data_IF_205801199749
#
_entry.id   IF_205801199749
#
_cell.length_a   1.000
_cell.length_b   1.000
_cell.length_c   1.000
_cell.angle_alpha   90.00
_cell.angle_beta   90.00
_cell.angle_gamma   90.00
#
_symmetry.space_group_name_H-M   'P 1'
#
loop_
_entity.id
_entity.type
_entity.pdbx_description
1 polymer ?
#
# COMPACT_ATOMS: atom_id res chain seq x y z
N UNK A 1 -12.46 -22.76 -3.11
CA UNK A 1 -12.01 -22.14 -3.26
C UNK A 1 -10.66 -22.20 -3.90
N UNK A 2 -10.24 -21.68 -4.91
CA UNK A 2 -9.30 -21.90 -5.54
C UNK A 2 -8.08 -21.26 -5.51
N UNK A 3 -6.88 -21.19 -5.61
CA UNK A 3 -5.83 -20.65 -4.97
C UNK A 3 -5.78 -19.24 -6.00
N UNK A 4 -5.96 -19.64 -7.33
CA UNK A 4 -6.18 -18.09 -7.93
C UNK A 4 -7.38 -17.11 -7.26
N UNK A 5 -8.30 -17.72 -6.52
CA UNK A 5 -9.04 -16.57 -6.03
C UNK A 5 -8.31 -15.81 -4.67
N UNK A 6 -7.44 -16.40 -4.05
CA UNK A 6 -6.83 -16.23 -2.81
C UNK A 6 -5.42 -15.08 -3.19
N UNK A 7 -5.28 -15.25 -4.57
CA UNK A 7 -3.96 -14.80 -5.33
C UNK A 7 -4.85 -13.12 -5.34
N UNK A 8 -6.07 -13.49 -6.29
CA UNK A 8 -6.63 -12.02 -6.00
C UNK A 8 -7.38 -11.33 -5.30
N UNK A 9 -7.35 -11.67 -4.15
CA UNK A 9 -7.47 -11.20 -3.02
C UNK A 9 -6.60 -10.36 -2.23
N UNK A 10 -5.64 -11.19 -2.28
CA UNK A 10 -3.98 -10.89 -1.53
C UNK A 10 -3.92 -9.59 -2.41
N UNK A 11 -3.99 -9.76 -3.74
CA UNK A 11 -3.40 -8.78 -4.79
C UNK A 11 -4.29 -7.02 -4.45
N UNK A 12 -5.57 -7.00 -4.81
CA UNK A 12 -6.48 -6.35 -4.20
C UNK A 12 -6.84 -5.61 -2.66
N UNK A 13 -6.29 -6.72 -1.97
CA UNK A 13 -5.69 -6.22 -0.70
C UNK A 13 -4.37 -4.90 -0.42
N UNK A 14 -3.48 -5.68 -1.66
CA UNK A 14 -2.42 -4.88 -1.57
C UNK A 14 -2.39 -3.86 -2.80
N UNK A 15 -3.78 -3.41 -3.25
CA UNK A 15 -4.31 -1.77 -3.80
C UNK A 15 -4.82 -1.11 -3.32
N UNK A 16 -5.90 -2.16 -2.51
CA UNK A 16 -6.17 -0.84 -1.37
C UNK A 16 -5.40 -0.50 -0.46
N UNK A 17 -4.59 -0.85 0.37
CA UNK A 17 -3.41 -0.39 1.32
C UNK A 17 -2.64 0.61 0.54
N UNK A 18 -2.03 0.72 -1.14
CA UNK A 18 -1.07 1.45 -1.17
C UNK A 18 -2.18 2.55 -1.99
N UNK A 19 -3.33 2.30 -2.01
CA UNK A 19 -4.53 3.56 -2.47
C UNK A 19 -4.59 4.63 -1.17
N UNK A 20 -4.94 4.01 -0.14
CA UNK A 20 -4.95 4.57 1.35
C UNK A 20 -3.51 5.32 1.92
N UNK A 21 -2.58 4.81 1.31
CA UNK A 21 -1.42 5.44 2.07
C UNK A 21 -1.17 6.61 1.16
N UNK A 22 -1.12 6.47 -0.35
CA UNK A 22 -1.53 7.83 -1.09
C UNK A 22 -2.18 8.61 -0.52
N UNK A 23 -3.43 8.25 -0.49
CA UNK A 23 -4.77 9.20 -0.35
C UNK A 23 -4.25 10.11 1.59
N UNK A 24 -3.56 8.97 2.32
CA UNK A 24 -3.32 9.93 3.70
C UNK A 24 -2.32 10.66 3.92
N UNK A 25 -1.14 10.41 2.82
CA UNK A 25 0.22 11.17 2.55
C UNK A 25 -0.27 12.44 1.78
N UNK A 26 -1.23 12.14 0.82
CA UNK A 26 -2.14 13.46 0.38
C UNK A 26 -2.50 14.16 1.00
N UNK A 27 -3.55 13.68 1.79
CA UNK A 27 -4.09 14.45 2.96
C UNK A 27 -3.44 15.57 3.81
N UNK A 28 -2.61 14.73 4.16
CA UNK A 28 -1.86 15.45 5.84
C UNK A 28 -0.86 16.38 4.94
N UNK A 29 -0.47 16.04 3.75
CA UNK A 29 0.42 17.70 3.45
C UNK A 29 -0.74 18.45 2.76
N UNK A 30 -1.77 18.30 2.42
CA UNK A 30 -2.72 19.46 1.85
C UNK A 30 -2.92 19.89 3.41
N UNK A 31 -3.34 19.41 4.53
CA UNK A 31 -3.56 20.05 5.57
C UNK A 31 -2.55 20.91 6.75
N UNK A 32 -1.34 20.34 6.37
CA UNK A 32 -0.02 20.84 7.06
C UNK A 32 0.68 21.90 6.31
N UNK A 33 0.24 22.25 5.15
CA UNK A 33 0.93 22.72 4.26
C UNK A 33 2.62 23.59 4.42
N UNK A 34 2.92 22.32 5.24
CA UNK A 34 4.20 22.47 5.38
C UNK A 34 5.21 21.05 5.57
N UNK A 35 6.03 20.73 5.08
CA UNK A 35 6.67 19.55 5.22
C UNK A 35 7.77 19.46 6.27
N UNK A 36 7.57 19.91 7.80
CA UNK A 36 8.67 19.42 8.48
C UNK A 36 9.08 18.25 9.33
N UNK A 37 10.09 18.54 10.00
CA UNK A 37 10.84 16.86 10.48
C UNK A 37 9.75 15.91 10.87
N UNK A 38 8.89 16.20 11.42
CA UNK A 38 7.60 15.25 12.36
C UNK A 38 6.63 14.78 11.21
N UNK A 39 6.37 15.77 9.78
CA UNK A 39 5.34 15.18 8.60
C UNK A 39 6.70 14.10 8.00
N UNK A 40 8.00 14.07 7.83
CA UNK A 40 8.69 13.74 7.43
C UNK A 40 9.17 12.28 7.88
N UNK A 41 9.03 12.28 9.67
CA UNK A 41 9.14 11.19 10.38
C UNK A 41 7.74 10.45 10.42
N UNK A 42 7.34 10.67 9.92
CA UNK A 42 5.18 10.14 9.99
C UNK A 42 5.18 9.74 8.32
N UNK A 43 5.52 10.44 7.22
CA UNK A 43 5.84 10.14 5.79
C UNK A 43 6.76 8.65 5.67
N UNK A 44 7.79 8.52 6.46
CA UNK A 44 8.72 7.31 6.22
C UNK A 44 7.85 5.78 7.02
N UNK A 45 6.79 6.25 7.36
CA UNK A 45 6.17 5.29 8.25
C UNK A 45 5.15 4.89 7.25
N UNK A 46 4.22 5.37 6.40
CA UNK A 46 3.60 5.61 5.77
C UNK A 46 4.53 4.87 4.16
N UNK A 47 5.54 5.43 3.97
CA UNK A 47 5.98 4.76 2.74
C UNK A 47 6.74 3.18 2.94
N UNK A 48 6.60 3.08 4.43
CA UNK A 48 6.86 1.37 5.02
C UNK A 48 5.40 0.72 4.59
N UNK A 49 4.67 1.38 4.50
CA UNK A 49 3.28 0.20 4.93
C UNK A 49 2.79 0.45 2.60
N UNK A 50 3.75 1.29 2.35
CA UNK A 50 3.48 1.35 0.28
C UNK A 50 4.33 0.28 0.34
N UNK A 51 5.33 -0.08 0.64
CA UNK A 51 6.34 -0.91 -0.04
C UNK A 51 5.44 -2.74 0.64
N UNK A 52 5.13 -2.98 1.85
CA UNK A 52 4.19 -3.26 2.32
C UNK A 52 3.08 -4.02 1.55
N UNK A 53 2.62 -3.09 0.92
CA UNK A 53 1.35 -3.36 0.44
C UNK A 53 2.00 -3.81 -1.27
N UNK A 54 2.83 -3.12 -1.94
CA UNK A 54 3.70 -3.94 -2.88
C UNK A 54 4.29 -5.19 -2.97
N UNK A 55 5.11 -5.25 -2.45
CA UNK A 55 5.07 -7.14 -1.47
C UNK A 55 3.79 -8.32 -1.78
N UNK A 56 2.58 -7.49 -1.05
CA UNK A 56 1.47 -8.11 -1.10
C UNK A 56 0.65 -8.11 -2.70
N UNK A 57 0.48 -6.81 -3.17
CA UNK A 57 0.23 -6.86 -4.85
C UNK A 57 1.58 -8.09 -5.65
N UNK A 58 2.40 -8.10 -5.31
CA UNK A 58 3.18 -9.25 -6.37
C UNK A 58 3.13 -10.29 -6.41
N UNK A 59 3.20 -10.21 -4.30
CA UNK A 59 2.75 -12.08 -4.44
C UNK A 59 0.88 -12.29 -4.37
N UNK A 60 0.34 -11.57 -4.59
CA UNK A 60 -1.39 -11.77 -5.01
C UNK A 60 -1.17 -12.16 -6.88
N UNK A 61 -0.21 -11.24 -7.42
CA UNK A 61 -0.03 -11.55 -8.81
C UNK A 61 0.76 -12.85 -8.96
N UNK A 62 1.71 -13.27 -8.52
CA UNK A 62 2.55 -14.11 -8.69
C UNK A 62 1.61 -15.36 -8.26
N UNK A 63 1.28 -15.70 -7.16
CA UNK A 63 0.38 -16.71 -7.28
C UNK A 63 -1.06 -17.13 -7.80
N UNK A 64 -1.52 -15.98 -8.44
CA UNK A 64 -2.67 -16.42 -9.51
C UNK A 64 -2.24 -16.32 -10.75
N UNK A 65 -1.10 -16.19 -10.93
CA UNK A 65 -0.85 -16.62 -12.58
C UNK A 65 0.23 -18.38 -12.67
N UNK A 66 0.76 -18.64 -11.01
CA UNK A 66 1.15 -20.12 -10.87
C UNK A 66 0.02 -21.07 -10.69
N UNK A 67 -1.30 -20.78 -9.81
CA UNK A 67 -1.79 -21.60 -9.15
C UNK A 67 -3.35 -21.36 -9.69
#
# INVERSE_FOLDING_TARGET
MDLSTFGFILHTMGEIIVALTVLSVHHRVKHEQKIDKKVFQSMRTEESFGILAIIFIVSGFVLQILY
#
